data_IF_044170518287
#
_entry.id   IF_044170518287
#
_cell.length_a   1.000
_cell.length_b   1.000
_cell.length_c   1.000
_cell.angle_alpha   90.00
_cell.angle_beta   90.00
_cell.angle_gamma   90.00
#
_symmetry.space_group_name_H-M   'P 1'
#
loop_
_entity.id
_entity.type
_entity.pdbx_description
1 polymer ?
#
# COMPACT_ATOMS: atom_id res chain seq x y z
N UNK A 1 17.06 -13.26 21.92
CA UNK A 1 17.22 -14.21 20.00
C UNK A 1 16.52 -13.78 19.26
N UNK A 2 15.16 -13.26 19.49
CA UNK A 2 14.30 -12.97 18.42
C UNK A 2 14.30 -12.15 17.81
N UNK A 3 15.14 -10.98 18.39
CA UNK A 3 15.43 -9.81 18.08
C UNK A 3 16.36 -9.79 16.85
N UNK A 4 17.45 -10.94 17.52
CA UNK A 4 18.49 -11.12 15.76
C UNK A 4 18.17 -11.84 15.02
N UNK A 5 17.60 -13.11 14.99
CA UNK A 5 16.56 -13.49 14.36
C UNK A 5 16.10 -12.37 13.53
N UNK A 6 15.41 -11.77 13.80
CA UNK A 6 14.04 -10.78 12.76
C UNK A 6 15.45 -9.83 12.03
N UNK A 7 16.26 -9.49 12.11
CA UNK A 7 16.90 -8.89 12.07
C UNK A 7 18.18 -9.31 11.30
N UNK A 8 18.24 -10.91 11.11
CA UNK A 8 18.68 -11.24 10.14
C UNK A 8 18.08 -11.37 9.00
N UNK A 9 16.94 -12.31 9.52
CA UNK A 9 15.82 -12.36 8.39
C UNK A 9 15.81 -10.68 7.72
N UNK A 10 15.74 -10.27 8.44
CA UNK A 10 15.22 -8.67 7.88
C UNK A 10 16.43 -7.99 6.28
N UNK A 11 17.70 -8.28 6.91
CA UNK A 11 18.78 -7.48 5.94
C UNK A 11 18.39 -8.85 5.07
N UNK A 12 18.65 -10.14 5.22
CA UNK A 12 19.02 -11.21 3.74
C UNK A 12 17.94 -11.24 3.27
N UNK A 13 16.64 -11.09 3.44
CA UNK A 13 15.67 -11.90 3.21
C UNK A 13 14.49 -10.62 3.14
N UNK A 14 13.96 -10.14 3.70
CA UNK A 14 13.04 -9.19 3.92
C UNK A 14 12.92 -7.77 2.46
N UNK A 15 14.24 -7.26 2.79
CA UNK A 15 14.24 -6.02 2.07
C UNK A 15 14.32 -6.50 0.55
N UNK A 16 15.23 -7.55 0.30
CA UNK A 16 15.31 -8.05 -0.76
C UNK A 16 13.87 -8.52 -1.63
N UNK A 17 13.52 -9.10 -0.73
CA UNK A 17 11.76 -9.54 -1.25
C UNK A 17 10.77 -8.15 -1.94
N UNK A 18 11.30 -6.86 -0.86
CA UNK A 18 10.49 -5.54 -0.66
C UNK A 18 10.84 -4.86 -2.27
N UNK A 19 12.14 -5.23 -2.83
CA UNK A 19 12.67 -4.41 -3.76
C UNK A 19 13.73 -4.93 -4.50
N UNK A 20 14.16 -4.37 -5.82
CA UNK A 20 14.63 -4.95 -6.54
C UNK A 20 15.50 -4.28 -7.08
N UNK A 21 16.93 -4.15 -7.55
CA UNK A 21 17.89 -3.56 -8.54
C UNK A 21 17.95 -1.96 -8.03
N UNK A 22 17.57 -1.35 -8.38
CA UNK A 22 18.10 0.34 -8.15
C UNK A 22 16.85 0.60 -7.71
N UNK A 23 16.09 0.05 -6.54
CA UNK A 23 15.03 0.12 -5.62
C UNK A 23 15.57 -0.17 -4.55
N UNK A 24 16.50 -0.95 -4.09
CA UNK A 24 17.16 -1.65 -2.73
C UNK A 24 17.47 -0.84 -1.85
N UNK A 25 17.29 0.63 -2.03
CA UNK A 25 18.04 1.88 -0.95
C UNK A 25 17.78 1.58 0.26
N UNK A 26 16.99 0.74 0.37
CA UNK A 26 16.62 0.52 2.15
C UNK A 26 17.58 -0.07 2.85
N UNK A 27 18.25 -1.00 1.67
CA UNK A 27 19.27 -2.14 2.52
C UNK A 27 20.71 -1.54 2.52
N UNK A 28 20.49 0.34 2.19
CA UNK A 28 21.80 1.02 1.64
C UNK A 28 22.41 0.99 3.13
N UNK A 29 23.85 1.28 3.51
CA UNK A 29 24.58 0.97 4.72
C UNK A 29 23.68 2.23 5.59
N UNK A 30 23.86 3.37 4.73
CA UNK A 30 23.56 4.77 5.49
C UNK A 30 22.17 4.73 6.28
N UNK A 31 21.32 4.59 5.47
CA UNK A 31 19.76 4.15 5.66
C UNK A 31 19.80 3.13 6.55
N UNK A 32 20.42 1.94 6.95
CA UNK A 32 20.62 0.92 7.66
C UNK A 32 20.87 1.59 9.16
N UNK A 33 22.17 2.39 9.24
CA UNK A 33 22.93 3.16 10.18
C UNK A 33 21.92 4.19 10.89
N UNK A 34 21.17 4.73 10.24
CA UNK A 34 19.56 5.44 10.39
C UNK A 34 18.80 4.84 11.10
N UNK A 35 18.30 3.53 10.10
CA UNK A 35 16.78 2.75 11.18
C UNK A 35 17.69 2.44 12.43
N UNK A 36 18.74 1.90 12.27
CA UNK A 36 19.09 1.24 13.98
C UNK A 36 19.08 2.06 14.72
N UNK A 37 19.46 3.47 14.64
CA UNK A 37 19.46 4.07 15.85
C UNK A 37 18.41 5.29 15.88
N UNK A 38 17.18 4.12 15.14
CA UNK A 38 15.62 5.05 15.21
C UNK A 38 15.09 4.10 15.73
N UNK A 39 14.54 4.05 17.13
CA UNK A 39 13.89 2.82 18.27
C UNK A 39 12.36 2.77 17.48
N UNK A 40 11.77 3.29 16.95
CA UNK A 40 10.26 3.24 16.76
C UNK A 40 10.83 2.69 15.32
N UNK A 41 11.77 2.99 14.51
CA UNK A 41 11.52 2.75 13.11
C UNK A 41 12.58 1.25 12.87
N UNK A 42 13.47 1.12 13.51
CA UNK A 42 13.83 -0.35 13.84
C UNK A 42 13.27 -1.03 14.46
N UNK A 43 12.20 -0.63 15.29
CA UNK A 43 10.94 -2.04 15.91
C UNK A 43 10.19 -2.46 14.79
N UNK A 44 9.33 -1.03 14.24
CA UNK A 44 8.80 -1.72 13.17
C UNK A 44 9.03 -1.93 11.64
N UNK A 45 10.31 -2.34 11.45
CA UNK A 45 11.29 -2.98 10.57
C UNK A 45 11.10 -4.23 11.17
N UNK A 46 11.90 -4.67 12.13
CA UNK A 46 11.52 -5.79 13.10
C UNK A 46 10.44 -6.33 12.98
N UNK A 47 9.44 -5.84 13.09
CA UNK A 47 8.03 -5.87 12.68
C UNK A 47 7.32 -6.42 11.74
N UNK A 48 8.11 -5.35 10.85
CA UNK A 48 7.70 -6.15 9.50
C UNK A 48 8.20 -7.48 8.67
N UNK A 49 9.65 -7.67 9.23
CA UNK A 49 10.74 -9.08 9.18
C UNK A 49 9.45 -10.09 10.28
N UNK A 50 9.25 -10.08 10.67
CA UNK A 50 8.32 -10.91 11.61
C UNK A 50 6.97 -10.82 10.45
N UNK A 51 6.83 -10.47 10.36
CA UNK A 51 5.60 -10.69 9.47
C UNK A 51 5.53 -11.15 7.59
N UNK A 52 6.76 -11.05 7.32
CA UNK A 52 7.43 -11.57 6.24
C UNK A 52 7.62 -13.34 6.90
N UNK A 53 8.19 -13.58 8.00
CA UNK A 53 8.24 -14.93 8.41
C UNK A 53 7.12 -15.25 8.82
N UNK A 54 6.16 -14.65 9.37
CA UNK A 54 4.79 -15.60 9.54
C UNK A 54 4.22 -16.00 8.23
N UNK A 55 4.56 -15.59 6.87
CA UNK A 55 4.02 -16.05 5.73
C UNK A 55 4.72 -16.90 4.88
N UNK A 56 6.14 -16.64 4.79
CA UNK A 56 6.76 -17.77 4.48
C UNK A 56 7.45 -18.98 5.30
N UNK A 57 6.93 -18.96 7.04
CA UNK A 57 6.95 -20.56 7.55
C UNK A 57 5.54 -20.41 8.56
N UNK A 58 5.03 -21.37 7.65
CA UNK A 58 3.62 -20.78 8.70
C UNK A 58 3.51 -22.21 9.68
N UNK A 59 4.48 -23.11 9.50
CA UNK A 59 4.07 -23.77 11.18
C UNK A 59 4.51 -22.88 11.93
N UNK A 60 5.13 -22.14 11.88
CA UNK A 60 5.46 -20.59 13.07
C UNK A 60 4.59 -19.32 12.90
N UNK A 61 3.59 -19.62 12.06
CA UNK A 61 2.78 -17.98 11.11
C UNK A 61 2.28 -17.36 12.35
N UNK A 62 1.44 -17.71 13.22
CA UNK A 62 0.70 -17.39 13.98
C UNK A 62 2.04 -16.87 15.28
N UNK A 63 2.60 -17.36 15.52
CA UNK A 63 4.34 -16.76 16.69
C UNK A 63 4.36 -15.75 15.98
N UNK A 64 5.32 -15.78 15.21
CA UNK A 64 5.86 -14.12 14.37
C UNK A 64 4.50 -13.60 13.87
N UNK A 65 3.48 -13.87 13.89
CA UNK A 65 2.31 -12.39 13.60
C UNK A 65 2.26 -11.89 14.74
N UNK A 66 1.74 -12.50 16.02
CA UNK A 66 1.57 -12.01 17.31
C UNK A 66 2.59 -11.26 17.39
N UNK A 67 4.03 -11.70 17.27
CA UNK A 67 5.37 -10.66 17.61
C UNK A 67 5.35 -9.45 16.36
N UNK A 68 5.13 -9.31 15.44
CA UNK A 68 4.67 -8.42 14.51
C UNK A 68 4.19 -7.64 14.97
N UNK A 69 2.76 -7.84 15.39
CA UNK A 69 1.75 -6.96 16.02
C UNK A 69 2.34 -6.39 17.42
N UNK A 70 3.27 -6.89 18.35
CA UNK A 70 3.71 -6.59 19.33
C UNK A 70 4.70 -5.04 19.41
N UNK A 71 5.47 -5.72 18.01
CA UNK A 71 6.43 -5.27 17.48
C UNK A 71 6.33 -3.61 17.02
N UNK A 72 5.27 -3.74 16.35
CA UNK A 72 4.40 -2.65 15.88
C UNK A 72 3.39 -1.68 16.77
N UNK A 73 2.92 -2.38 17.95
CA UNK A 73 2.59 -1.50 18.85
C UNK A 73 3.34 -0.65 19.47
N UNK A 74 4.66 -1.74 19.56
CA UNK A 74 5.80 -0.55 20.77
C UNK A 74 6.25 0.17 19.53
N UNK A 75 6.90 0.07 18.33
CA UNK A 75 6.77 1.23 17.57
C UNK A 75 6.26 2.50 17.57
N UNK A 76 4.64 2.43 17.84
CA UNK A 76 3.85 3.26 17.77
C UNK A 76 3.96 3.99 19.17
N UNK A 77 3.56 3.34 20.05
CA UNK A 77 4.27 4.00 21.41
C UNK A 77 5.41 4.60 21.26
N UNK A 78 6.24 4.42 21.30
CA UNK A 78 7.72 4.99 20.79
C UNK A 78 7.48 6.21 20.12
N UNK A 79 7.34 6.31 19.13
CA UNK A 79 6.32 7.70 18.30
C UNK A 79 5.82 8.13 18.47
N UNK A 80 4.70 7.85 19.21
CA UNK A 80 3.68 8.80 19.77
C UNK A 80 4.64 9.74 21.29
N UNK A 81 5.03 8.73 22.29
CA UNK A 81 5.81 9.45 22.87
C UNK A 81 6.83 10.65 22.71
N UNK A 82 7.54 10.36 21.58
CA UNK A 82 8.44 11.47 21.16
C UNK A 82 7.84 12.31 20.59
N UNK A 83 6.50 12.45 19.69
CA UNK A 83 5.92 13.29 19.26
C UNK A 83 5.64 14.36 20.13
N UNK A 84 4.88 14.21 21.33
CA UNK A 84 4.60 15.04 22.41
C UNK A 84 6.28 15.92 23.18
N UNK A 85 7.12 14.96 22.66
CA UNK A 85 8.25 15.72 23.58
C UNK A 85 9.28 16.79 22.73
N UNK A 86 9.22 16.28 21.39
CA UNK A 86 10.01 17.38 20.11
C UNK A 86 9.48 17.84 19.07
N UNK A 87 9.28 18.90 18.49
CA UNK A 87 9.36 18.98 17.02
C UNK A 87 10.45 18.86 16.37
N UNK A 88 11.36 17.76 16.55
CA UNK A 88 12.57 18.14 16.24
C UNK A 88 12.82 16.32 14.91
N UNK A 89 12.17 15.98 14.70
CA UNK A 89 11.76 14.58 13.69
C UNK A 89 12.60 14.87 13.07
N UNK A 90 13.96 14.19 12.35
CA UNK A 90 13.83 14.62 11.16
C UNK A 90 13.28 13.89 9.88
N UNK A 91 12.87 14.54 9.16
CA UNK A 91 11.88 14.21 8.07
C UNK A 91 12.32 13.12 7.42
N UNK A 92 13.55 11.81 7.83
CA UNK A 92 13.60 10.76 7.20
C UNK A 92 12.63 9.63 7.27
N UNK A 93 13.19 9.49 8.91
CA UNK A 93 13.02 8.56 9.76
C UNK A 93 11.60 8.34 10.04
N UNK A 94 11.07 9.44 9.76
CA UNK A 94 9.38 9.50 10.05
C UNK A 94 8.79 9.18 8.99
N UNK A 95 9.07 9.07 8.02
CA UNK A 95 8.95 9.52 6.21
C UNK A 95 8.76 7.07 6.33
N UNK A 96 10.13 7.35 6.45
CA UNK A 96 10.12 5.86 6.49
C UNK A 96 9.23 4.86 7.12
N UNK A 97 9.34 4.86 8.51
CA UNK A 97 8.70 4.68 9.65
C UNK A 97 6.80 4.41 8.78
N UNK A 98 6.33 5.56 8.24
CA UNK A 98 5.21 5.78 8.02
C UNK A 98 5.23 4.71 6.48
N UNK A 99 5.92 4.63 5.52
CA UNK A 99 6.04 4.06 4.56
C UNK A 99 5.76 2.20 4.48
N UNK A 100 6.38 2.04 5.93
CA UNK A 100 6.89 0.80 6.01
C UNK A 100 5.60 0.39 7.30
N UNK A 101 5.07 0.92 8.04
CA UNK A 101 3.72 1.23 8.70
C UNK A 101 2.88 0.95 7.77
N UNK A 102 2.44 1.29 6.15
CA UNK A 102 1.95 1.62 5.43
C UNK A 102 1.79 0.27 4.89
N UNK A 103 2.78 -0.18 4.40
CA UNK A 103 2.86 -1.71 4.14
C UNK A 103 2.76 -2.93 4.87
N UNK A 104 2.99 -2.59 6.01
CA UNK A 104 2.83 -3.66 7.09
C UNK A 104 1.65 -4.10 7.25
N UNK A 105 0.89 -2.74 7.62
CA UNK A 105 -0.56 -2.80 7.99
C UNK A 105 -1.45 -3.39 6.60
N UNK A 106 -0.99 -2.93 5.46
CA UNK A 106 -1.75 -3.60 4.10
C UNK A 106 -1.67 -4.91 4.04
N UNK A 107 -0.85 -5.21 3.97
CA UNK A 107 -0.36 -7.25 4.39
C UNK A 107 -1.29 -7.93 5.14
N UNK A 108 -0.76 -7.42 6.35
CA UNK A 108 -2.01 -7.70 7.19
C UNK A 108 -3.32 -7.54 7.26
N UNK A 109 -3.98 -6.78 6.53
CA UNK A 109 -5.56 -6.33 6.41
C UNK A 109 -5.61 -7.79 4.54
N UNK A 110 -4.50 -7.47 3.67
CA UNK A 110 -4.82 -8.35 2.71
C UNK A 110 -4.38 -9.95 2.45
N UNK A 111 -4.09 -10.37 3.81
CA UNK A 111 -2.81 -11.90 3.62
C UNK A 111 -3.88 -12.84 5.51
N UNK A 112 -4.33 -11.75 6.36
CA UNK A 112 -4.52 -12.12 7.33
C UNK A 112 -6.44 -11.69 7.68
N UNK A 113 -6.61 -12.70 6.91
CA UNK A 113 -8.45 -12.11 6.95
C UNK A 113 -8.86 -13.30 8.08
N UNK A 114 -9.17 -12.71 9.08
CA UNK A 114 -9.72 -13.58 9.71
C UNK A 114 -11.06 -14.07 9.20
N UNK A 115 -11.73 -15.04 9.80
CA UNK A 115 -13.09 -15.03 9.61
C UNK A 115 -13.99 -13.98 9.84
N UNK A 116 -14.36 -13.10 9.08
CA UNK A 116 -14.94 -11.82 9.41
C UNK A 116 -15.67 -11.28 8.45
N UNK A 117 -16.62 -10.49 8.51
CA UNK A 117 -17.84 -10.45 7.32
C UNK A 117 -17.44 -9.27 6.88
N UNK A 118 -17.68 -9.08 5.36
CA UNK A 118 -17.17 -7.95 4.45
C UNK A 118 -17.44 -6.73 5.24
N UNK A 119 -18.15 -6.07 6.35
CA UNK A 119 -18.05 -5.06 6.46
C UNK A 119 -16.81 -4.73 7.76
N UNK A 120 -16.36 -5.92 8.24
CA UNK A 120 -15.07 -5.93 9.14
C UNK A 120 -13.81 -5.64 8.30
N UNK A 121 -13.71 -6.19 7.36
CA UNK A 121 -12.67 -6.65 6.10
C UNK A 121 -12.39 -4.76 5.70
N UNK A 122 -13.48 -4.24 5.11
CA UNK A 122 -14.00 -2.79 4.27
C UNK A 122 -13.62 -1.91 5.88
N UNK A 123 -13.77 -2.06 6.70
CA UNK A 123 -13.49 -0.91 7.63
C UNK A 123 -12.10 -0.98 8.32
N UNK A 124 -11.05 -2.12 8.44
CA UNK A 124 -9.94 -2.34 8.30
C UNK A 124 -9.24 -1.87 7.42
N UNK A 125 -9.84 -1.89 6.02
CA UNK A 125 -8.95 -1.62 4.76
C UNK A 125 -8.53 -0.31 5.08
N UNK A 126 -10.53 0.32 4.86
CA UNK A 126 -10.27 1.90 5.69
C UNK A 126 -9.39 2.05 6.62
N UNK A 127 -9.39 1.54 7.65
CA UNK A 127 -8.61 2.20 8.69
C UNK A 127 -6.93 2.28 8.25
N UNK A 128 -6.55 1.13 7.18
CA UNK A 128 -5.28 1.30 6.55
C UNK A 128 -5.17 2.55 5.71
N UNK A 129 -5.79 2.75 4.74
CA UNK A 129 -6.18 3.90 3.94
C UNK A 129 -6.10 4.95 4.46
N UNK A 130 -6.67 5.34 5.54
CA UNK A 130 -6.64 6.80 6.55
C UNK A 130 -5.24 7.23 7.20
N UNK A 131 -5.03 6.23 7.85
CA UNK A 131 -3.60 6.06 7.93
C UNK A 131 -2.73 6.29 7.27
N UNK A 132 -2.39 5.69 5.79
CA UNK A 132 -1.54 6.30 4.94
C UNK A 132 -2.03 7.73 4.02
N UNK A 133 -2.88 8.34 4.65
CA UNK A 133 -3.36 9.02 4.45
C UNK A 133 -2.93 10.08 5.06
N UNK A 134 -3.02 9.97 6.24
CA UNK A 134 -2.54 10.70 7.46
C UNK A 134 -1.01 10.80 7.48
N UNK A 135 -0.25 9.89 7.14
CA UNK A 135 0.88 10.08 6.59
C UNK A 135 1.37 10.96 5.55
N UNK A 136 0.23 11.07 4.75
CA UNK A 136 0.47 12.31 3.41
C UNK A 136 0.69 13.64 4.18
N UNK A 137 -0.68 14.26 5.32
CA UNK A 137 -0.69 15.02 5.29
C UNK A 137 0.17 15.60 6.47
N UNK A 138 0.91 14.74 7.41
CA UNK A 138 1.97 15.02 8.05
C UNK A 138 3.11 15.63 7.22
N UNK A 139 3.28 14.67 5.81
CA UNK A 139 4.41 15.68 5.12
C UNK A 139 4.13 17.10 4.79
N UNK A 140 4.41 18.18 5.58
CA UNK A 140 4.48 19.15 4.50
C UNK A 140 4.65 19.66 3.37
N UNK A 141 4.76 20.96 2.54
CA UNK A 141 5.87 21.27 1.35
C UNK A 141 7.09 21.54 1.87
N UNK A 142 6.97 22.15 3.54
CA UNK A 142 9.02 21.87 3.67
C UNK A 142 9.43 20.85 3.84
N UNK A 143 8.31 20.12 5.19
CA UNK A 143 8.83 18.35 5.07
C UNK A 143 9.37 17.65 3.84
N UNK A 144 8.74 18.09 2.13
CA UNK A 144 8.85 17.56 1.84
C UNK A 144 10.07 17.80 0.73
N UNK A 145 10.52 19.29 0.87
CA UNK A 145 11.58 19.58 0.58
C UNK A 145 12.84 19.60 1.05
N UNK A 146 12.81 19.17 2.57
CA UNK A 146 13.66 18.59 3.36
C UNK A 146 14.31 17.30 2.73
N UNK A 147 12.96 16.43 2.70
CA UNK A 147 13.03 14.84 2.17
C UNK A 147 14.03 15.01 1.22
N UNK A 148 13.35 15.79 0.00
CA UNK A 148 14.38 15.97 -1.56
C UNK A 148 16.09 16.11 -1.06
N UNK A 149 15.99 16.76 -0.49
CA UNK A 149 17.79 17.36 0.02
C UNK A 149 18.39 16.56 1.33
N UNK A 150 17.61 15.63 1.46
CA UNK A 150 18.70 14.36 2.28
C UNK A 150 19.02 13.06 1.68
N UNK A 151 19.15 12.20 2.04
CA UNK A 151 19.36 10.87 1.87
C UNK A 151 18.69 9.87 0.69
N UNK A 152 17.70 10.75 0.76
CA UNK A 152 16.25 10.17 0.07
C UNK A 152 16.05 10.55 -1.06
N UNK A 153 17.14 11.32 -1.53
CA UNK A 153 17.18 12.34 -2.74
C UNK A 153 16.86 11.27 -3.91
N UNK A 154 17.49 10.31 -4.29
CA UNK A 154 17.94 9.94 -5.35
C UNK A 154 15.91 8.56 -5.86
N UNK A 155 15.89 8.27 -4.62
CA UNK A 155 15.00 7.05 -3.77
C UNK A 155 13.40 8.14 -4.53
N UNK A 156 13.14 9.55 -4.29
CA UNK A 156 12.53 9.91 -4.04
C UNK A 156 11.84 10.92 -5.52
N UNK A 157 13.46 10.86 -6.42
CA UNK A 157 12.86 11.32 -7.66
C UNK A 157 12.74 10.20 -8.50
N UNK A 158 13.71 8.99 -8.15
CA UNK A 158 12.94 7.67 -9.10
C UNK A 158 11.54 7.35 -8.72
N UNK A 159 11.01 7.60 -7.71
CA UNK A 159 9.11 7.56 -7.13
C UNK A 159 8.82 8.77 -7.51
N UNK A 160 9.24 9.93 -7.88
CA UNK A 160 8.48 10.75 -9.23
C UNK A 160 8.57 10.63 -10.28
N UNK A 161 9.27 10.07 -10.99
CA UNK A 161 9.40 10.13 -12.38
C UNK A 161 8.54 8.39 -12.60
N UNK A 162 8.42 7.84 -11.81
CA UNK A 162 7.32 6.70 -11.77
C UNK A 162 5.85 6.83 -11.44
N UNK A 163 5.85 7.90 -10.80
CA UNK A 163 4.33 8.17 -11.23
C UNK A 163 3.91 9.02 -11.75
N UNK A 164 3.72 9.55 -13.01
CA UNK A 164 3.83 10.53 -14.14
C UNK A 164 2.15 10.99 -14.56
N UNK A 165 2.55 12.22 -13.64
CA UNK A 165 0.98 13.10 -12.82
C UNK A 165 0.32 13.49 -14.24
N UNK A 166 0.55 13.84 -15.36
CA UNK A 166 0.02 14.21 -16.41
C UNK A 166 -0.46 12.65 -17.58
N UNK A 167 -0.96 11.83 -17.05
CA UNK A 167 -1.23 10.74 -17.87
C UNK A 167 -2.08 10.38 -18.15
N UNK A 168 -3.19 10.21 -19.46
CA UNK A 168 -3.71 10.00 -20.05
C UNK A 168 -4.42 8.93 -19.50
N UNK A 169 -5.88 8.61 -19.39
CA UNK A 169 -6.35 7.40 -19.04
C UNK A 169 -6.46 6.23 -19.86
N UNK A 170 -5.91 4.82 -19.80
CA UNK A 170 -5.93 3.86 -20.56
C UNK A 170 -7.19 3.35 -20.43
N UNK A 171 -7.96 2.71 -21.39
CA UNK A 171 -9.34 2.43 -21.71
C UNK A 171 -10.09 1.61 -20.55
N UNK A 172 -9.49 1.02 -19.46
CA UNK A 172 -10.24 0.25 -18.30
C UNK A 172 -10.66 1.72 -17.56
N UNK A 173 -9.58 2.57 -17.07
CA UNK A 173 -10.07 3.60 -16.17
C UNK A 173 -10.55 4.50 -16.82
N UNK A 174 -10.60 5.07 -18.61
CA UNK A 174 -11.38 5.58 -18.97
C UNK A 174 -12.83 5.18 -18.96
N UNK A 175 -13.12 4.14 -19.36
CA UNK A 175 -14.62 2.98 -19.36
C UNK A 175 -15.22 3.44 -18.12
N UNK A 176 -14.27 3.34 -16.61
CA UNK A 176 -14.55 3.27 -15.50
C UNK A 176 -14.96 5.10 -15.27
N UNK A 177 -14.28 5.78 -15.87
CA UNK A 177 -14.56 7.30 -15.42
C UNK A 177 -16.02 7.68 -16.34
N UNK A 178 -16.44 7.15 -17.42
CA UNK A 178 -17.10 6.98 -18.16
C UNK A 178 -18.90 6.67 -17.13
N UNK A 179 -18.67 5.61 -16.78
CA UNK A 179 -20.12 5.33 -15.64
C UNK A 179 -19.58 6.29 -14.99
N UNK A 180 -19.11 6.40 -13.88
CA UNK A 180 -19.36 6.96 -13.37
C UNK A 180 -20.17 8.51 -13.11
N UNK A 181 -19.38 8.89 -14.56
CA UNK A 181 -20.26 10.66 -15.47
C UNK A 181 -21.24 10.42 -15.49
N UNK A 182 -21.48 8.87 -16.24
CA UNK A 182 -22.65 8.70 -16.51
C UNK A 182 -24.03 8.37 -15.48
N UNK A 183 -23.60 8.59 -14.51
CA UNK A 183 -24.12 7.66 -13.20
C UNK A 183 -25.07 9.16 -13.07
N UNK A 184 -24.48 10.22 -13.06
CA UNK A 184 -24.62 11.57 -12.21
C UNK A 184 -24.70 11.28 -11.00
N UNK A 185 -23.89 11.14 -10.31
CA UNK A 185 -23.68 11.04 -8.93
C UNK A 185 -23.46 12.61 -8.08
N UNK A 186 -23.68 13.80 -9.02
CA UNK A 186 -23.46 14.92 -8.37
C UNK A 186 -22.24 15.76 -8.66
N UNK A 187 -21.30 16.96 -8.52
CA UNK A 187 -20.34 17.31 -9.00
C UNK A 187 -19.38 16.80 -8.12
N UNK A 188 -19.26 16.79 -6.96
CA UNK A 188 -18.55 16.99 -5.84
C UNK A 188 -18.56 15.60 -5.76
N UNK A 189 -18.97 14.42 -5.77
CA UNK A 189 -18.79 12.88 -5.89
C UNK A 189 -18.25 12.48 -6.92
N UNK A 190 -18.77 13.18 -7.91
CA UNK A 190 -17.88 12.71 -9.26
C UNK A 190 -16.21 13.09 -9.43
N UNK A 191 -16.15 14.52 -8.94
CA UNK A 191 -14.83 14.72 -8.80
C UNK A 191 -13.92 14.16 -7.83
N UNK A 192 -14.64 13.42 -6.74
CA UNK A 192 -13.82 12.79 -6.17
C UNK A 192 -13.19 11.51 -6.75
N UNK A 193 -14.52 10.93 -7.00
CA UNK A 193 -14.04 9.64 -7.74
C UNK A 193 -13.21 9.82 -8.90
N UNK A 194 -13.64 11.06 -10.07
CA UNK A 194 -12.32 11.28 -11.29
C UNK A 194 -11.17 11.27 -10.17
N UNK A 195 -10.48 11.90 -9.61
CA UNK A 195 -9.57 12.22 -9.02
C UNK A 195 -8.66 10.91 -8.42
N UNK A 196 -9.84 9.79 -7.66
CA UNK A 196 -9.22 8.38 -7.29
C UNK A 196 -9.09 7.53 -8.51
N UNK A 197 -9.82 7.93 -9.89
CA UNK A 197 -9.35 6.92 -11.09
C UNK A 197 -8.02 7.44 -11.78
N UNK A 198 -7.86 8.73 -11.93
CA UNK A 198 -6.82 9.13 -12.29
C UNK A 198 -5.53 8.62 -11.14
N UNK A 199 -5.22 9.01 -10.07
CA UNK A 199 -4.67 8.21 -9.58
C UNK A 199 -4.12 6.76 -9.46
N UNK A 200 -5.94 6.11 -9.59
CA UNK A 200 -5.42 4.47 -10.21
C UNK A 200 -4.79 4.16 -11.26
N UNK A 201 -4.76 4.86 -12.50
CA UNK A 201 -4.13 4.91 -13.44
C UNK A 201 -2.59 5.07 -13.31
N UNK A 202 -2.29 6.11 -12.47
CA UNK A 202 -0.33 6.34 -12.28
C UNK A 202 -0.33 5.04 -11.60
N UNK A 203 -0.77 4.90 -10.52
CA UNK A 203 -0.22 3.54 -9.86
C UNK A 203 -0.29 1.68 -10.98
N UNK A 204 -1.44 1.96 -11.86
CA UNK A 204 -1.11 1.06 -13.25
C UNK A 204 -0.04 1.60 -13.54
N UNK A 205 -0.31 2.29 -14.22
CA UNK A 205 1.66 2.66 -15.01
C UNK A 205 2.66 2.10 -14.34
N UNK A 206 3.00 2.76 -12.90
CA UNK A 206 4.17 2.77 -12.01
C UNK A 206 3.73 1.23 -11.73
N UNK A 207 2.93 0.09 -11.65
CA UNK A 207 3.04 -0.87 -11.25
C UNK A 207 3.55 -1.79 -12.37
N UNK A 208 3.42 -1.29 -13.34
CA UNK A 208 3.66 -2.33 -15.10
C UNK A 208 5.65 -1.29 -15.71
N UNK A 209 5.59 -0.68 -15.08
CA UNK A 209 6.47 0.06 -15.36
C UNK A 209 7.81 -0.43 -14.60
N UNK A 210 8.96 -1.16 -15.24
CA UNK A 210 10.18 -1.27 -14.27
C UNK A 210 10.33 -2.83 -13.86
N UNK A 211 10.42 -3.29 -12.93
CA UNK A 211 11.21 -4.90 -12.67
C UNK A 211 9.49 -5.49 -11.97
N UNK A 212 9.31 -6.65 -12.07
CA UNK A 212 8.28 -7.69 -11.32
C UNK A 212 8.32 -7.00 -9.85
N UNK A 213 8.86 -6.34 -9.28
CA UNK A 213 9.15 -6.25 -7.55
C UNK A 213 8.85 -4.76 -7.41
N UNK A 214 8.11 -3.77 -8.67
CA UNK A 214 7.59 -2.60 -8.16
C UNK A 214 6.54 -2.50 -7.00
N UNK A 215 6.86 -2.37 -5.60
CA UNK A 215 6.25 -2.48 -4.67
C UNK A 215 5.67 -1.02 -4.83
N UNK A 216 6.42 0.11 -5.02
CA UNK A 216 6.16 1.39 -5.06
C UNK A 216 4.64 1.94 -5.32
N UNK A 217 4.71 1.23 -7.21
CA UNK A 217 3.61 1.43 -8.08
C UNK A 217 2.19 0.64 -7.33
N UNK A 218 2.62 -0.34 -6.65
CA UNK A 218 1.36 -1.12 -6.30
C UNK A 218 0.77 -0.44 -4.98
N UNK A 219 1.77 0.05 -4.19
CA UNK A 219 1.16 0.49 -2.66
C UNK A 219 1.06 2.31 -3.09
N UNK A 220 1.61 2.75 -3.81
CA UNK A 220 1.50 4.10 -4.61
C UNK A 220 -0.53 4.61 -4.15
N UNK A 221 -1.30 4.06 -4.55
CA UNK A 221 -2.65 4.59 -5.04
C UNK A 221 -3.49 4.36 -3.47
N UNK A 222 -3.20 4.00 -2.49
CA UNK A 222 -3.80 4.28 -1.20
C UNK A 222 -3.13 5.44 -0.92
N UNK A 223 -2.24 5.27 -1.23
CA UNK A 223 -1.16 6.88 -0.45
C UNK A 223 -1.74 8.26 -1.09
N UNK A 224 -2.15 8.38 -2.35
CA UNK A 224 -2.46 9.62 -3.08
C UNK A 224 -4.02 9.88 -3.26
N UNK A 225 -4.85 8.71 -2.92
CA UNK A 225 -6.38 9.44 -2.79
C UNK A 225 -6.73 10.01 -1.94
N UNK A 226 -8.00 10.90 -1.89
CA UNK A 226 -7.91 12.25 -1.46
C UNK A 226 -8.85 11.15 0.04
N UNK A 227 -8.32 11.85 1.31
CA UNK A 227 -9.66 11.82 2.64
C UNK A 227 -10.92 11.66 1.95
N UNK A 228 -11.64 12.62 1.54
CA UNK A 228 -13.14 12.03 0.56
C UNK A 228 -13.54 10.75 0.28
N UNK A 229 -12.33 10.80 -0.27
CA UNK A 229 -12.58 8.99 -0.98
C UNK A 229 -12.91 7.73 -0.32
N UNK A 230 -11.95 8.25 0.73
CA UNK A 230 -11.97 7.13 2.26
C UNK A 230 -12.92 7.45 3.39
N UNK A 231 -13.85 8.42 3.27
CA UNK A 231 -15.41 8.18 3.27
C UNK A 231 -16.01 7.75 2.85
N UNK A 232 -16.08 7.92 1.30
CA UNK A 232 -17.23 7.28 0.26
C UNK A 232 -17.12 5.42 0.45
N UNK A 233 -15.80 5.17 0.66
CA UNK A 233 -15.37 3.91 1.19
C UNK A 233 -16.40 3.16 2.81
N UNK A 234 -15.49 4.31 3.77
CA UNK A 234 -16.02 3.85 4.71
C UNK A 234 -17.64 3.59 4.73
N UNK A 235 -18.30 4.34 4.06
CA UNK A 235 -19.42 4.03 3.88
C UNK A 235 -20.47 3.51 2.78
N UNK A 236 -19.18 2.35 2.41
CA UNK A 236 -19.18 1.67 1.63
C UNK A 236 -20.66 2.25 0.03
N UNK A 237 -20.41 2.96 -0.16
CA UNK A 237 -20.57 3.75 -1.34
C UNK A 237 -20.10 2.69 -2.85
N UNK A 238 -21.51 2.35 -3.50
CA UNK A 238 -21.17 0.86 -4.31
C UNK A 238 -20.19 1.54 -5.39
N UNK A 239 -20.17 2.75 -6.17
CA UNK A 239 -18.96 3.16 -7.08
C UNK A 239 -17.68 3.46 -6.25
N UNK A 240 -17.56 3.85 -4.93
CA UNK A 240 -16.23 3.44 -4.26
C UNK A 240 -15.70 2.31 -4.53
N UNK A 241 -16.71 1.04 -4.33
CA UNK A 241 -16.51 -0.47 -3.73
C UNK A 241 -15.88 -0.85 -5.31
N UNK A 242 -16.72 -0.25 -6.57
CA UNK A 242 -16.11 -0.40 -7.40
C UNK A 242 -14.49 0.22 -8.01
N UNK A 243 -14.35 0.91 -7.56
CA UNK A 243 -12.71 1.64 -8.20
C UNK A 243 -11.81 0.78 -6.82
N UNK A 244 -12.01 0.50 -5.63
CA UNK A 244 -11.50 -0.47 -4.87
C UNK A 244 -11.26 -1.60 -5.67
N UNK A 245 -12.24 -2.34 -6.49
CA UNK A 245 -12.03 -3.74 -7.05
C UNK A 245 -10.98 -3.49 -8.20
N UNK A 246 -10.89 -2.00 -9.08
CA UNK A 246 -10.44 -1.94 -10.06
C UNK A 246 -8.92 -1.78 -9.60
N UNK A 247 -8.60 -0.54 -8.05
CA UNK A 247 -7.12 -1.42 -7.91
C UNK A 247 -6.56 -2.58 -7.30
N UNK A 248 -7.84 -3.00 -7.12
CA UNK A 248 -7.45 -5.30 -6.70
C UNK A 248 -6.97 -5.79 -7.52
N UNK A 249 -7.15 -5.17 -9.20
CA UNK A 249 -6.40 -5.77 -10.07
C UNK A 249 -4.75 -5.61 -10.16
N UNK A 250 -4.55 -4.34 -9.55
CA UNK A 250 -2.85 -3.93 -9.45
C UNK A 250 -2.17 -5.02 -8.17
N UNK A 251 -2.72 -5.34 -7.43
CA UNK A 251 -2.23 -6.37 -6.39
C UNK A 251 -2.78 -7.67 -6.90
N UNK A 252 -3.55 -8.05 -7.65
CA UNK A 252 -3.67 -9.09 -8.42
C UNK A 252 -2.76 -9.73 -9.42
N UNK A 253 -2.60 -8.47 -9.94
CA UNK A 253 -1.01 -8.77 -10.98
C UNK A 253 0.33 -8.92 -10.18
N UNK A 254 0.57 -8.35 -9.31
CA UNK A 254 1.47 -8.69 -8.04
C UNK A 254 1.59 -9.79 -6.81
N UNK A 255 0.33 -10.40 -7.40
CA UNK A 255 -0.16 -12.00 -6.31
C UNK A 255 1.29 -12.72 -6.06
N UNK A 256 2.30 -13.01 -6.84
CA UNK A 256 3.64 -13.08 -6.57
C UNK A 256 4.52 -12.77 -4.99
N UNK A 257 3.86 -11.82 -4.98
CA UNK A 257 4.45 -10.68 -3.92
C UNK A 257 4.12 -11.41 -2.51
N UNK A 258 4.81 -12.03 -1.48
CA UNK A 258 3.96 -12.25 -0.44
C UNK A 258 3.06 -11.25 0.39
N UNK A 259 3.64 -9.99 -0.04
CA UNK A 259 2.68 -8.79 0.11
C UNK A 259 1.12 -8.58 0.32
N UNK A 260 0.96 -9.30 -0.57
CA UNK A 260 0.01 -9.16 -1.59
C UNK A 260 -1.21 -10.51 -2.01
N UNK A 261 -0.14 -11.31 -1.85
CA UNK A 261 -0.73 -12.94 -1.90
C UNK A 261 -1.83 -12.51 -2.80
N UNK A 262 -3.08 -13.90 -2.32
CA UNK A 262 -4.61 -13.35 -3.45
C UNK A 262 -5.07 -12.51 -2.90
N UNK A 263 -4.61 -11.45 -2.23
CA UNK A 263 -5.66 -10.22 -1.59
C UNK A 263 -6.49 -9.67 -2.79
N UNK A 264 -6.03 -9.50 -3.67
CA UNK A 264 -6.22 -8.91 -5.22
C UNK A 264 -7.55 -9.62 -5.47
N UNK A 265 -7.41 -10.96 -5.54
CA UNK A 265 -8.41 -12.20 -6.15
C UNK A 265 -9.44 -11.76 -5.29
N UNK A 266 -9.39 -11.86 -3.84
CA UNK A 266 -10.42 -11.53 -2.44
C UNK A 266 -10.86 -10.79 -2.58
N UNK A 267 -10.39 -9.41 -2.83
CA UNK A 267 -11.10 -8.12 -3.27
C UNK A 267 -12.00 -7.84 -4.19
N UNK A 268 -12.03 -8.40 -5.16
CA UNK A 268 -12.52 -8.23 -6.92
C UNK A 268 -13.73 -9.61 -6.18
N UNK A 269 -13.69 -10.32 -5.92
CA UNK A 269 -14.72 -11.18 -5.63
C UNK A 269 -15.94 -11.06 -4.40
N UNK A 270 -14.98 -10.14 -3.39
CA UNK A 270 -15.84 -10.13 -2.21
C UNK A 270 -16.90 -8.83 -2.52
N UNK A 271 -16.14 -7.36 -3.19
CA UNK A 271 -16.93 -6.64 -3.55
C UNK A 271 -18.22 -7.40 -4.40
N UNK A 272 -17.73 -8.05 -5.78
CA UNK A 272 -18.69 -8.30 -7.00
C UNK A 272 -19.36 -9.19 -6.38
N UNK A 273 -19.47 -10.02 -4.95
CA UNK A 273 -20.58 -10.68 -4.26
C UNK A 273 -21.44 -9.76 -3.56
N UNK A 274 -20.93 -8.57 -2.74
CA UNK A 274 -21.63 -8.01 -1.97
C UNK A 274 -22.16 -6.89 -2.82
N UNK A 275 -21.63 -6.25 -3.92
CA UNK A 275 -22.62 -5.54 -5.04
C UNK A 275 -23.94 -6.33 -5.84
N UNK A 276 -23.25 -7.68 -5.89
CA UNK A 276 -24.27 -8.24 -6.50
C UNK A 276 -24.46 -7.74 -8.27
N UNK A 277 -25.14 -8.60 -8.61
CA UNK A 277 -25.51 -8.89 -10.48
C UNK A 277 -26.05 -7.55 -10.82
N UNK A 278 -25.92 -6.48 -10.45
CA UNK A 278 -26.32 -5.11 -11.08
C UNK A 278 -25.23 -4.44 -11.34
N UNK A 279 -24.22 -4.34 -10.66
CA UNK A 279 -22.83 -3.71 -11.43
C UNK A 279 -21.84 -4.68 -11.58
N UNK A 280 -22.57 -5.90 -12.68
CA UNK A 280 -22.07 -6.80 -13.45
C UNK A 280 -20.71 -5.92 -14.53
N UNK A 281 -21.72 -4.79 -15.26
CA UNK A 281 -20.96 -3.72 -16.03
C UNK A 281 -19.87 -3.18 -15.38
N UNK A 282 -19.73 -2.54 -14.79
CA UNK A 282 -19.04 -1.96 -14.05
C UNK A 282 -17.93 -3.04 -13.37
N UNK A 283 -18.27 -4.16 -13.10
CA UNK A 283 -17.06 -5.05 -12.59
C UNK A 283 -16.57 -6.25 -13.75
N UNK A 284 -16.61 -5.68 -14.72
CA UNK A 284 -16.49 -6.71 -15.75
C UNK A 284 -15.15 -6.43 -15.96
N UNK A 285 -13.98 -5.88 -16.08
CA UNK A 285 -12.98 -6.04 -16.25
C UNK A 285 -12.27 -6.19 -14.94
N UNK A 286 -12.43 -5.92 -13.76
CA UNK A 286 -11.91 -6.91 -12.44
C UNK A 286 -11.93 -8.25 -12.45
N UNK A 287 -13.15 -8.66 -12.66
CA UNK A 287 -13.57 -10.16 -12.46
C UNK A 287 -12.98 -10.66 -14.24
N UNK A 288 -12.58 -9.69 -14.86
CA UNK A 288 -12.27 -10.64 -16.31
C UNK A 288 -10.52 -11.10 -16.32
N UNK A 289 -9.86 -9.53 -14.87
CA UNK A 289 -8.94 -9.58 -14.93
C UNK A 289 -7.87 -11.16 -13.76
N UNK A 290 -9.13 -11.50 -13.27
CA UNK A 290 -8.69 -12.90 -12.68
C UNK A 290 -8.41 -13.91 -13.40
N UNK A 291 -8.91 -14.01 -14.85
CA UNK A 291 -8.71 -15.03 -15.43
C UNK A 291 -7.41 -15.13 -16.08
N UNK A 292 -7.18 -13.59 -16.76
CA UNK A 292 -5.90 -13.48 -17.39
C UNK A 292 -4.84 -14.20 -16.57
N UNK A 293 -3.48 -14.53 -17.34
CA UNK A 293 -2.29 -14.70 -17.12
C UNK A 293 -1.83 -13.03 -17.14
N UNK A 294 -1.14 -13.48 -15.87
CA UNK A 294 -1.42 -12.06 -15.16
C UNK A 294 -0.13 -10.85 -16.35
N UNK A 295 -0.52 -9.90 -16.53
CA UNK A 295 0.52 -8.90 -17.20
C UNK A 295 1.71 -8.83 -17.09
N UNK A 296 2.35 -9.36 -16.19
CA UNK A 296 4.29 -9.45 -16.03
C UNK A 296 4.26 -10.75 -16.17
N UNK A 297 4.01 -12.08 -16.50
CA UNK A 297 3.74 -13.43 -17.00
C UNK A 297 5.22 -12.79 -18.61
N UNK A 298 5.11 -12.10 -19.14
CA UNK A 298 6.07 -11.74 -19.92
C UNK A 298 7.54 -11.27 -19.91
N UNK A 299 7.57 -10.85 -18.64
CA UNK A 299 8.95 -10.01 -18.01
C UNK A 299 9.89 -10.89 -17.97
N UNK A 300 9.77 -12.14 -17.42
CA UNK A 300 10.71 -13.17 -16.92
C UNK A 300 11.94 -13.53 -18.03
#
# INVERSE_FOLDING_TARGET
MLHAELFFNLVNYTLSSLSEGETAWLGAPEVMRMVVSTPYLINQMLAMSALHLSIVRPENGEWYRCHAAHLQTHALEIYNQRRLEVNQESNVPLFLFSCILGMHTLCDVLVHREETSFDTFIERFVRCLKLQIGIRVVISSTTWRSLRESILRKPLQDGAILFEWDTKLGPECAGLLRLVEGAKLGDAITSTYRGAIQALQMSMNAALKGSLKNIGGVTGWPVIVSPEYAEHLAMQRPEALVILAHYAVILHWHRHLWLFGDGGRFLIESISRHLGPSWAEWLEWPNRSLSEPGRLGGMS
#
